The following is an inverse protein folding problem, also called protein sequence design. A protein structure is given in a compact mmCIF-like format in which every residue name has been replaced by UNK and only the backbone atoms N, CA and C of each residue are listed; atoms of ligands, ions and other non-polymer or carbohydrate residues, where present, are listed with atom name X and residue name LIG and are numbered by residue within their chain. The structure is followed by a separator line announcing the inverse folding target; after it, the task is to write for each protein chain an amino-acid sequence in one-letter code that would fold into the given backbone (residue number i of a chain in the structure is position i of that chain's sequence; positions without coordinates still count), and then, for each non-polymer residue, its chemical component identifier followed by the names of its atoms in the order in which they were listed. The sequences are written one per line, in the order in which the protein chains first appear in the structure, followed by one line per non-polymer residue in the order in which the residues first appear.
data_IF_635635173349
#
_entry.id   IF_635635173349
#
_cell.length_a   1.000
_cell.length_b   1.000
_cell.length_c   1.000
_cell.angle_alpha   90.00
_cell.angle_beta   90.00
_cell.angle_gamma   90.00
#
_symmetry.space_group_name_H-M   'P 1'
#
loop_
_entity.id
_entity.type
_entity.pdbx_description
1 polymer ?
#
# COMPACT_ATOMS: atom_id res chain seq x y z
N UNK A 1 -10.24 20.29 11.14
CA UNK A 1 -10.90 18.79 10.92
C UNK A 1 -9.82 17.59 11.16
N UNK A 2 -10.24 16.51 11.57
CA UNK A 2 -9.43 15.30 11.75
C UNK A 2 -9.71 15.17 10.27
N UNK A 3 -8.15 14.41 9.54
CA UNK A 3 -8.19 13.97 8.32
C UNK A 3 -8.53 12.39 8.13
N UNK A 4 -9.12 11.69 7.55
CA UNK A 4 -9.42 10.40 7.19
C UNK A 4 -8.01 9.46 7.35
N UNK A 5 -6.68 10.23 7.26
CA UNK A 5 -5.64 9.41 7.13
C UNK A 5 -4.98 9.46 8.40
N UNK A 6 -5.45 10.17 9.36
CA UNK A 6 -4.64 10.98 10.95
C UNK A 6 -3.95 10.10 11.94
N UNK A 7 -5.19 8.38 11.52
CA UNK A 7 -4.38 7.46 11.91
C UNK A 7 -3.08 6.49 11.49
N UNK A 8 -2.67 7.21 10.96
CA UNK A 8 -1.45 6.50 10.00
C UNK A 8 -0.31 7.78 9.98
N UNK A 9 -0.18 9.02 10.60
CA UNK A 9 0.51 10.24 10.80
C UNK A 9 1.98 9.47 11.44
N UNK A 10 2.75 10.28 10.76
CA UNK A 10 4.49 9.78 11.29
C UNK A 10 5.17 8.61 10.39
N UNK A 11 6.00 8.41 10.84
CA UNK A 11 6.61 7.95 9.95
C UNK A 11 6.69 6.11 9.17
N UNK A 12 5.59 6.33 7.87
CA UNK A 12 5.60 4.82 7.60
C UNK A 12 7.00 4.17 6.57
N UNK A 13 7.07 3.48 6.74
CA UNK A 13 8.84 2.71 6.30
C UNK A 13 8.18 1.24 5.01
N UNK A 14 8.55 1.38 4.04
CA UNK A 14 8.55 0.75 2.83
C UNK A 14 9.35 -0.71 3.59
N UNK A 15 9.19 -1.88 3.85
CA UNK A 15 10.30 -3.35 4.04
C UNK A 15 10.68 -3.63 3.29
N UNK A 16 12.06 -3.99 2.91
CA UNK A 16 12.60 -4.82 2.24
C UNK A 16 12.09 -6.53 2.81
N UNK A 17 11.92 -7.39 1.43
CA UNK A 17 11.73 -8.53 1.78
C UNK A 17 13.21 -9.32 2.01
N UNK A 18 14.08 -9.65 3.02
CA UNK A 18 14.97 -10.57 3.33
C UNK A 18 14.72 -12.14 2.39
N UNK A 19 15.80 -12.69 1.87
CA UNK A 19 16.05 -13.93 0.75
C UNK A 19 16.94 -14.91 1.69
N UNK A 20 16.91 -16.03 1.69
CA UNK A 20 18.04 -16.73 2.21
C UNK A 20 17.69 -18.46 1.26
N UNK A 21 18.65 -18.12 0.34
CA UNK A 21 18.44 -19.75 -0.34
C UNK A 21 17.56 -19.58 -1.55
N UNK A 22 17.09 -18.26 -2.08
CA UNK A 22 15.69 -18.30 -2.92
C UNK A 22 14.10 -18.32 -2.09
N UNK A 23 14.53 -18.39 -0.50
CA UNK A 23 13.33 -18.48 -0.08
C UNK A 23 13.14 -17.32 0.95
N UNK A 24 12.26 -16.56 1.37
CA UNK A 24 12.24 -15.80 2.32
C UNK A 24 12.08 -15.79 4.03
N UNK A 25 13.29 -15.15 4.02
CA UNK A 25 13.68 -15.18 5.58
C UNK A 25 12.74 -14.87 6.70
N UNK A 26 11.87 -15.75 7.17
CA UNK A 26 11.48 -14.75 7.92
C UNK A 26 12.06 -14.65 9.43
N UNK A 27 13.45 -14.60 9.92
CA UNK A 27 13.78 -14.68 10.61
C UNK A 27 14.67 -13.50 11.01
N UNK A 28 15.10 -13.03 9.81
CA UNK A 28 15.62 -11.85 9.71
C UNK A 28 14.32 -10.84 9.40
N UNK A 29 13.28 -11.10 8.73
CA UNK A 29 12.12 -10.62 8.92
C UNK A 29 11.45 -9.97 10.18
N UNK A 30 11.47 -11.13 10.96
CA UNK A 30 11.23 -10.56 12.41
C UNK A 30 12.20 -9.32 12.72
N UNK A 31 13.47 -10.04 12.91
CA UNK A 31 14.78 -8.88 13.38
C UNK A 31 14.58 -7.41 12.77
N UNK A 32 14.06 -7.68 11.62
CA UNK A 32 13.57 -6.35 11.02
C UNK A 32 12.56 -5.17 11.50
N UNK A 33 11.48 -6.00 11.52
CA UNK A 33 10.14 -5.59 12.09
C UNK A 33 10.54 -5.03 13.80
N UNK A 34 10.69 -5.86 14.21
CA UNK A 34 11.64 -5.40 15.80
C UNK A 34 11.96 -4.27 15.91
N UNK A 35 13.25 -3.96 14.80
CA UNK A 35 14.14 -3.25 14.93
C UNK A 35 12.83 -1.57 14.69
N UNK A 36 12.82 -1.34 13.47
CA UNK A 36 11.41 -0.52 13.07
C UNK A 36 10.80 -0.18 14.08
N UNK A 37 10.06 -1.21 15.01
CA UNK A 37 9.20 -0.93 16.10
C UNK A 37 9.98 -0.25 17.42
N UNK A 38 11.25 -0.79 17.54
CA UNK A 38 11.96 -0.37 18.46
C UNK A 38 12.52 1.46 18.34
N UNK A 39 12.57 1.70 17.00
CA UNK A 39 13.16 3.13 16.19
C UNK A 39 12.30 4.08 16.20
N UNK A 40 10.84 3.29 16.46
CA UNK A 40 9.81 4.17 16.64
C UNK A 40 8.87 4.53 15.12
N UNK A 41 9.00 3.63 14.36
CA UNK A 41 8.09 3.32 13.06
C UNK A 41 6.66 3.39 13.16
N UNK A 42 5.86 4.68 12.99
CA UNK A 42 4.28 4.22 13.23
C UNK A 42 3.40 3.25 12.00
N UNK A 43 4.41 3.38 11.21
CA UNK A 43 3.33 2.45 10.06
C UNK A 43 4.26 1.23 8.88
N UNK A 44 4.15 0.25 9.20
CA UNK A 44 5.25 -1.16 8.16
C UNK A 44 4.33 -1.35 7.11
N UNK A 45 5.16 -1.09 5.85
CA UNK A 45 4.63 -1.28 4.64
C UNK A 45 5.18 -2.92 3.96
N UNK A 46 4.96 -3.71 3.98
CA UNK A 46 5.14 -4.85 3.34
C UNK A 46 4.75 -5.23 2.14
N UNK A 47 5.42 -5.63 1.21
CA UNK A 47 5.39 -6.28 -0.01
C UNK A 47 4.94 -5.17 -0.75
N UNK A 48 5.51 -3.69 -0.64
CA UNK A 48 5.00 -2.80 -2.22
C UNK A 48 6.97 -2.94 -2.45
N UNK A 49 7.00 -1.95 -3.62
CA UNK A 49 7.91 -1.99 -4.63
C UNK A 49 9.40 -2.12 -3.97
N UNK A 50 9.41 -1.29 -2.71
CA UNK A 50 11.18 -1.88 -1.66
C UNK A 50 11.09 -3.67 -1.46
N UNK A 51 9.94 -3.91 -0.83
CA UNK A 51 9.69 -5.38 -0.78
C UNK A 51 9.83 -6.49 -1.73
N UNK A 52 10.24 -6.16 -2.94
CA UNK A 52 9.67 -6.58 -4.29
C UNK A 52 8.73 -7.48 -4.56
N UNK A 53 7.64 -6.68 -4.23
CA UNK A 53 6.44 -7.87 -4.57
C UNK A 53 6.03 -8.48 -5.82
N UNK A 54 6.60 -7.48 -7.41
CA UNK A 54 6.67 -8.70 -8.38
C UNK A 54 7.50 -10.12 -8.61
N UNK A 55 8.13 -9.84 -7.99
CA UNK A 55 9.50 -11.48 -7.58
C UNK A 55 8.90 -12.14 -7.00
N UNK A 56 7.78 -12.10 -6.35
CA UNK A 56 7.28 -13.11 -5.12
C UNK A 56 5.75 -13.34 -5.71
N UNK A 57 5.65 -15.00 -5.18
CA UNK A 57 4.49 -15.53 -6.06
C UNK A 57 2.86 -15.36 -4.94
N UNK A 58 1.96 -15.13 -5.40
CA UNK A 58 0.81 -14.60 -4.78
C UNK A 58 0.60 -15.52 -3.20
N UNK A 59 1.37 -16.61 -3.18
CA UNK A 59 0.97 -17.13 -1.69
C UNK A 59 1.71 -17.16 -0.91
N UNK A 60 3.30 -16.73 -1.61
CA UNK A 60 4.54 -15.71 -0.57
C UNK A 60 4.26 -14.51 -0.33
N UNK A 61 3.48 -13.86 -0.68
CA UNK A 61 3.21 -12.37 -0.38
C UNK A 61 1.38 -12.60 0.25
N UNK A 62 0.75 -13.19 0.28
CA UNK A 62 0.18 -13.56 1.31
C UNK A 62 0.74 -14.32 2.59
N UNK A 63 1.28 -14.92 2.46
CA UNK A 63 2.32 -15.78 3.67
C UNK A 63 3.16 -14.35 4.60
N UNK A 64 3.97 -13.36 3.48
CA UNK A 64 4.26 -12.25 4.14
C UNK A 64 3.74 -11.39 4.80
N UNK A 65 2.60 -11.08 4.22
CA UNK A 65 1.42 -10.36 5.12
C UNK A 65 1.23 -10.53 6.26
N UNK A 66 0.30 -12.04 6.16
CA UNK A 66 0.24 -13.01 7.49
C UNK A 66 1.29 -12.80 8.50
N UNK A 67 3.01 -13.10 7.80
CA UNK A 67 3.90 -13.19 9.28
C UNK A 67 3.36 -11.65 9.53
N UNK A 68 3.61 -10.76 8.88
CA UNK A 68 4.04 -9.22 9.73
C UNK A 68 2.68 -9.02 10.23
N UNK A 69 1.88 -9.04 9.63
CA UNK A 69 0.72 -8.79 10.87
C UNK A 69 0.71 -9.07 12.18
N UNK A 70 1.14 -10.50 12.28
CA UNK A 70 1.29 -11.64 12.92
C UNK A 70 2.30 -11.32 14.11
N UNK A 71 3.49 -10.83 13.72
CA UNK A 71 4.82 -10.11 13.88
C UNK A 71 4.44 -9.06 15.04
N UNK A 72 3.59 -7.84 13.93
CA UNK A 72 3.31 -6.71 14.75
C UNK A 72 2.67 -6.62 15.85
N UNK A 73 1.75 -7.72 16.05
CA UNK A 73 0.54 -7.57 17.24
C UNK A 73 -0.19 -6.58 17.16
N UNK A 74 -0.24 -5.76 17.01
CA UNK A 74 -0.85 -4.40 17.09
C UNK A 74 -0.09 -3.50 17.53
N UNK A 75 1.20 -3.56 17.77
CA UNK A 75 2.11 -2.44 18.46
C UNK A 75 1.94 -1.09 17.53
N UNK A 76 2.25 -1.45 16.11
CA UNK A 76 2.22 -0.16 15.04
C UNK A 76 0.75 -0.85 14.33
N UNK A 77 0.91 0.23 13.01
CA UNK A 77 -0.45 -0.28 12.27
C UNK A 77 0.71 -1.23 11.05
N UNK A 78 -0.10 -1.60 10.19
CA UNK A 78 0.79 -2.59 9.44
C UNK A 78 -0.83 -2.40 7.84
N UNK A 79 0.20 -1.72 6.63
CA UNK A 79 -0.49 -1.43 5.55
C UNK A 79 0.38 -1.78 4.37
N UNK A 80 -0.07 -3.35 3.80
CA UNK A 80 0.87 -3.80 3.10
C UNK A 80 0.44 -3.13 1.32
N UNK A 81 1.70 -3.17 0.43
CA UNK A 81 1.17 -3.14 -0.96
C UNK A 81 0.42 -4.81 -1.47
N UNK A 82 -0.92 -4.26 -1.77
CA UNK A 82 -2.14 -5.01 -2.29
C UNK A 82 -2.22 -4.69 -3.62
N UNK A 83 -1.75 -3.34 -4.11
CA UNK A 83 -2.24 -2.81 -5.47
C UNK A 83 -1.71 -4.09 -6.75
N UNK A 84 -2.39 -3.90 -7.49
CA UNK A 84 -2.20 -4.69 -8.89
C UNK A 84 -2.86 -3.70 -10.30
N UNK A 85 -2.20 -3.57 -11.12
CA UNK A 85 -2.89 -3.42 -12.78
C UNK A 85 -3.91 -4.22 -12.88
N UNK A 86 -4.01 -5.20 -12.33
CA UNK A 86 -5.71 -5.74 -12.24
C UNK A 86 -6.25 -6.01 -11.52
N UNK A 87 -7.64 -5.09 -11.31
CA UNK A 87 -8.55 -4.75 -10.16
C UNK A 87 -8.66 -6.16 -9.66
N UNK A 88 -9.05 -7.24 -10.33
CA UNK A 88 -9.45 -8.63 -10.06
C UNK A 88 -8.35 -8.82 -8.50
N UNK A 89 -7.24 -8.65 -8.76
CA UNK A 89 -6.15 -9.34 -8.51
C UNK A 89 -5.94 -8.35 -6.97
N UNK A 90 -5.93 -7.19 -7.54
CA UNK A 90 -5.74 -6.15 -6.02
C UNK A 90 -6.65 -5.96 -5.28
N UNK A 91 -8.13 -6.69 -5.41
CA UNK A 91 -9.48 -6.97 -4.83
C UNK A 91 -8.64 -8.24 -4.05
N UNK A 92 -8.12 -9.19 -4.73
CA UNK A 92 -7.87 -10.81 -3.67
C UNK A 92 -7.08 -10.05 -3.00
N UNK A 93 -6.24 -9.75 -2.89
CA UNK A 93 -5.00 -8.92 -2.20
C UNK A 93 -5.62 -8.20 -1.18
N UNK A 94 -6.70 -7.61 -1.92
CA UNK A 94 -6.83 -6.49 -0.54
C UNK A 94 -7.67 -7.42 0.34
N UNK A 95 -8.31 -7.90 0.15
CA UNK A 95 -9.25 -8.98 0.98
C UNK A 95 -8.57 -9.84 1.82
N UNK A 96 -7.62 -10.66 1.39
CA UNK A 96 -6.35 -11.40 2.13
C UNK A 96 -5.85 -10.28 3.05
N UNK A 97 -5.75 -8.99 2.96
CA UNK A 97 -4.98 -8.54 3.70
C UNK A 97 -5.96 -7.87 4.89
N UNK A 98 -7.09 -7.52 5.15
CA UNK A 98 -8.38 -7.45 5.37
C UNK A 98 -8.64 -8.74 6.59
N UNK A 99 -8.78 -10.04 5.90
CA UNK A 99 -8.93 -11.23 6.23
C UNK A 99 -7.64 -11.07 7.39
N UNK A 100 -6.30 -11.24 6.81
CA UNK A 100 -5.61 -11.43 8.32
C UNK A 100 -5.08 -10.12 9.40
N UNK A 101 -5.99 -9.18 9.13
CA UNK A 101 -6.07 -8.17 10.29
C UNK A 101 -4.98 -6.58 10.05
N UNK A 102 -4.55 -6.73 8.74
CA UNK A 102 -3.90 -5.06 8.72
C UNK A 102 -5.10 -4.20 8.75
N UNK A 103 -4.16 -3.21 9.29
CA UNK A 103 -4.81 -2.20 9.19
C UNK A 103 -5.31 -0.60 8.39
N UNK A 104 -4.55 -0.86 7.29
CA UNK A 104 -5.19 -0.30 5.35
C UNK A 104 -4.30 -1.56 4.22
N UNK A 105 -3.97 -0.50 3.00
CA UNK A 105 -4.05 -0.88 1.81
C UNK A 105 -3.16 -0.24 1.40
N UNK A 106 -1.66 -0.02 1.11
CA UNK A 106 -1.43 0.71 0.20
C UNK A 106 -1.47 -0.19 -1.53
N UNK A 107 -2.18 1.18 -2.49
CA UNK A 107 -2.63 0.62 -3.58
C UNK A 107 -2.23 1.31 -4.76
N UNK A 108 -0.99 0.66 -5.30
CA UNK A 108 0.03 1.05 -6.77
C UNK A 108 -1.14 1.46 -8.01
N UNK A 109 -0.72 2.84 -8.35
CA UNK A 109 -1.68 2.90 -9.20
C UNK A 109 -1.26 1.79 -10.58
N UNK A 110 -2.30 1.23 -11.23
CA UNK A 110 -2.44 0.83 -12.82
C UNK A 110 -1.09 0.67 -13.10
N UNK A 111 -0.39 -0.13 -13.50
CA UNK A 111 1.21 -0.28 -14.20
C UNK A 111 1.23 -1.29 -15.56
N UNK A 112 2.29 -0.24 -16.15
CA UNK A 112 1.82 -1.25 -17.92
C UNK A 112 0.58 -1.22 -18.78
N UNK A 113 -0.72 -1.43 -18.56
CA UNK A 113 -1.57 -1.06 -19.44
C UNK A 113 -2.10 0.19 -18.98
N UNK A 114 -1.47 1.30 -18.54
CA UNK A 114 -1.86 2.45 -19.00
C UNK A 114 -3.17 2.84 -18.89
N UNK A 115 -4.05 3.23 -17.83
CA UNK A 115 -5.29 3.20 -17.71
C UNK A 115 -5.34 4.88 -17.58
N UNK A 116 -6.47 5.57 -18.51
CA UNK A 116 -7.44 6.75 -18.70
C UNK A 116 -7.13 7.26 -17.09
N UNK A 117 -7.71 8.45 -16.87
CA UNK A 117 -7.98 9.03 -15.48
C UNK A 117 -9.12 8.53 -14.72
N UNK A 118 -9.93 8.05 -15.72
CA UNK A 118 -11.28 7.84 -15.66
C UNK A 118 -11.36 5.91 -15.17
N UNK A 119 -10.03 5.23 -16.23
CA UNK A 119 -9.87 4.23 -15.64
C UNK A 119 -9.16 4.00 -14.66
N UNK A 120 -8.19 5.25 -13.98
CA UNK A 120 -7.74 5.42 -12.29
C UNK A 120 -8.80 5.22 -11.49
N UNK A 121 -9.59 6.27 -11.28
CA UNK A 121 -11.14 6.31 -10.74
C UNK A 121 -12.39 5.12 -10.81
N UNK A 122 -12.28 4.07 -11.70
CA UNK A 122 -13.17 3.39 -11.72
C UNK A 122 -12.18 2.39 -10.38
N UNK A 123 -11.04 1.94 -10.87
CA UNK A 123 -10.22 0.81 -10.60
C UNK A 123 -10.04 0.94 -8.51
N UNK A 124 -9.86 2.61 -8.43
CA UNK A 124 -9.65 2.75 -7.25
C UNK A 124 -11.11 2.63 -6.15
N UNK A 125 -12.04 3.39 -7.04
CA UNK A 125 -13.24 3.05 -6.63
C UNK A 125 -13.74 1.75 -6.50
N UNK A 126 -14.11 0.71 -7.21
CA UNK A 126 -14.12 -0.77 -6.89
C UNK A 126 -13.61 -1.22 -5.60
N UNK A 127 -12.17 -0.83 -5.82
CA UNK A 127 -11.56 -1.38 -4.65
C UNK A 127 -12.18 -1.00 -3.11
N UNK A 128 -12.25 0.83 -3.26
CA UNK A 128 -12.53 1.26 -2.18
C UNK A 128 -13.77 0.74 -1.81
N UNK A 129 -15.08 0.08 -2.20
CA UNK A 129 -16.59 -0.35 -2.86
C UNK A 129 -16.57 -1.14 -2.12
N UNK A 130 -15.54 -2.69 -2.17
CA UNK A 130 -15.48 -3.98 -2.34
C UNK A 130 -14.57 -4.38 -1.26
N UNK A 131 -13.70 -3.96 -0.43
CA UNK A 131 -13.28 -3.79 0.56
C UNK A 131 -13.26 -3.31 1.91
N UNK A 132 -13.14 -3.68 3.23
CA UNK A 132 -13.55 -3.04 4.22
C UNK A 132 -12.32 -1.65 4.65
N UNK A 133 -11.06 -2.45 4.27
CA UNK A 133 -9.49 -1.44 4.62
C UNK A 133 -10.13 -0.26 3.76
N UNK A 134 -8.84 0.80 4.95
CA UNK A 134 -8.76 2.29 4.42
C UNK A 134 -7.58 1.92 3.61
N UNK A 135 -7.88 2.98 2.74
CA UNK A 135 -6.66 2.48 1.01
C UNK A 135 -5.70 4.03 1.00
N UNK A 136 -4.36 3.94 1.20
CA UNK A 136 -3.52 4.62 0.37
C UNK A 136 -2.96 4.35 -1.01
N UNK A 137 -3.57 5.29 -1.83
CA UNK A 137 -3.21 5.46 -3.36
C UNK A 137 -1.62 5.59 -3.47
N UNK A 138 -1.19 5.19 -3.91
CA UNK A 138 0.27 5.19 -4.60
C UNK A 138 0.29 5.38 -5.70
N UNK A 139 0.85 6.88 -6.15
CA UNK A 139 0.94 7.54 -7.72
C UNK A 139 2.45 7.21 -7.88
N UNK A 140 3.17 6.50 -9.02
CA UNK A 140 4.62 6.65 -8.97
C UNK A 140 4.63 6.59 -10.61
N UNK A 141 4.51 7.57 -11.53
CA UNK A 141 4.51 7.56 -12.61
C UNK A 141 5.93 7.21 -13.54
N UNK A 142 7.11 7.39 -12.49
CA UNK A 142 8.53 7.11 -13.47
C UNK A 142 8.29 5.50 -13.22
N UNK A 143 7.49 4.65 -12.60
CA UNK A 143 7.10 3.31 -12.83
C UNK A 143 5.83 2.35 -13.63
N UNK A 144 4.87 3.52 -12.64
CA UNK A 144 3.81 3.05 -13.71
C UNK A 144 3.18 4.07 -15.03
N UNK A 145 4.22 4.42 -15.67
CA UNK A 145 4.35 5.68 -16.80
C UNK A 145 3.48 6.40 -16.99
N UNK A 146 2.05 6.39 -16.30
CA UNK A 146 1.14 7.40 -16.11
C UNK A 146 1.12 7.86 -15.33
N UNK A 147 0.68 8.70 -15.02
CA UNK A 147 0.92 9.81 -13.80
C UNK A 147 -1.67 10.11 -13.41
N UNK A 148 -1.62 10.13 -12.41
CA UNK A 148 -2.72 10.40 -12.04
C UNK A 148 -2.55 11.96 -11.37
N UNK A 149 -3.76 12.08 -12.07
CA UNK A 149 -3.79 14.22 -12.15
C UNK A 149 -4.32 14.54 -10.52
N UNK A 150 -4.01 15.43 -10.32
CA UNK A 150 -4.92 16.21 -8.34
C UNK A 150 -6.41 15.87 -8.66
N UNK A 151 -6.93 16.36 -9.66
CA UNK A 151 -8.42 16.32 -10.18
C UNK A 151 -9.20 14.59 -9.85
N UNK A 152 -8.05 13.67 -10.33
CA UNK A 152 -8.59 12.40 -9.92
C UNK A 152 -8.40 12.09 -8.81
N UNK A 153 -7.73 12.32 -8.09
CA UNK A 153 -7.05 12.34 -7.04
C UNK A 153 -8.18 12.98 -5.52
N UNK A 154 -8.24 14.14 -5.95
CA UNK A 154 -9.75 15.30 -5.91
C UNK A 154 -11.07 14.28 -5.44
N UNK A 155 -11.76 13.81 -6.80
CA UNK A 155 -12.58 12.61 -6.77
C UNK A 155 -12.48 11.66 -5.98
N UNK A 156 -11.55 11.16 -5.84
CA UNK A 156 -11.42 9.75 -5.20
C UNK A 156 -11.21 10.10 -3.38
N UNK A 157 -10.92 11.41 -3.62
CA UNK A 157 -10.96 11.90 -1.77
C UNK A 157 -12.47 11.73 -1.28
N UNK A 158 -13.16 12.09 -2.36
CA UNK A 158 -14.74 11.86 -1.93
C UNK A 158 -14.94 10.36 -1.47
N UNK A 159 -14.77 9.21 -1.83
CA UNK A 159 -14.54 8.04 -1.04
C UNK A 159 -14.13 7.87 0.11
N UNK A 160 -15.48 7.48 1.10
CA UNK A 160 -14.69 7.22 2.56
C UNK A 160 -13.77 5.92 2.87
N UNK A 161 -13.06 5.35 2.10
CA UNK A 161 -12.08 4.50 2.17
C UNK A 161 -10.85 5.04 1.65
N UNK A 162 -10.77 6.16 1.12
CA UNK A 162 -9.60 6.83 0.75
C UNK A 162 -9.12 7.64 1.46
N UNK A 163 -7.92 7.30 2.07
CA UNK A 163 -7.70 8.25 3.23
C UNK A 163 -6.45 8.82 3.02
N UNK A 164 -5.89 9.02 1.83
CA UNK A 164 -4.47 9.52 1.38
C UNK A 164 -3.77 9.15 -0.27
N UNK A 165 -3.05 9.42 -0.53
CA UNK A 165 -2.46 9.69 -1.32
C UNK A 165 -0.53 9.40 -0.88
N UNK A 166 0.21 8.37 -1.34
CA UNK A 166 2.27 8.47 -1.33
C UNK A 166 2.21 8.93 -2.75
N UNK A 167 2.60 9.86 -3.08
CA UNK A 167 3.23 11.06 -4.56
C UNK A 167 4.28 10.68 -4.52
N UNK A 168 5.21 9.67 -5.60
CA UNK A 168 6.04 10.29 -5.88
C UNK A 168 6.43 10.27 -7.56
N UNK A 169 5.99 11.65 -7.59
CA UNK A 169 6.07 12.06 -8.86
C UNK A 169 7.22 13.40 -9.02
N UNK A 170 7.98 13.18 -7.92
CA UNK A 170 9.13 14.32 -7.17
C UNK A 170 8.42 15.79 -7.75
N UNK A 171 6.99 16.28 -8.20
CA UNK A 171 7.10 17.13 -7.96
C UNK A 171 6.10 18.15 -6.47
N UNK A 172 7.48 18.79 -6.31
CA UNK A 172 6.88 20.01 -5.16
C UNK A 172 5.47 20.54 -5.13
N UNK A 173 5.08 21.11 -6.24
CA UNK A 173 3.39 21.87 -6.16
C UNK A 173 2.81 20.91 -5.15
N UNK A 174 2.60 19.25 -5.70
CA UNK A 174 1.58 18.32 -5.47
C UNK A 174 1.07 18.47 -3.95
N UNK A 175 1.70 18.07 -3.42
CA UNK A 175 1.00 18.60 -1.92
C UNK A 175 0.26 19.61 -1.46
N UNK A 176 0.39 21.00 -1.84
CA UNK A 176 -0.74 21.75 -2.10
C UNK A 176 -1.68 21.75 -3.18
N UNK A 177 -1.77 21.30 -4.47
CA UNK A 177 -2.63 21.21 -4.84
C UNK A 177 -4.00 20.16 -4.37
N UNK A 178 -3.16 18.75 -3.63
CA UNK A 178 -4.33 18.00 -3.47
C UNK A 178 -4.44 17.76 -2.02
N UNK A 179 -4.92 19.24 -1.52
CA UNK A 179 -5.46 19.38 0.07
C UNK A 179 -6.37 20.39 -0.30
#
# INVERSE_FOLDING_TARGET
MKTKGEAFAGVAVALVTPFQGGEVDYDTFRAQIEFQIASGTNVLCPVGTTGESPTLSHDEQDRVVAFVVETVAGRIKVMPGTGSNSTREALRLTKFAEKVGADAALQVAPYYNKPTQQGFYEHFKALAEQTGLPQCIYNIPGRSVVDMTPDTMGQLAGLPRIIGVKDATANLARPSQQR
#
